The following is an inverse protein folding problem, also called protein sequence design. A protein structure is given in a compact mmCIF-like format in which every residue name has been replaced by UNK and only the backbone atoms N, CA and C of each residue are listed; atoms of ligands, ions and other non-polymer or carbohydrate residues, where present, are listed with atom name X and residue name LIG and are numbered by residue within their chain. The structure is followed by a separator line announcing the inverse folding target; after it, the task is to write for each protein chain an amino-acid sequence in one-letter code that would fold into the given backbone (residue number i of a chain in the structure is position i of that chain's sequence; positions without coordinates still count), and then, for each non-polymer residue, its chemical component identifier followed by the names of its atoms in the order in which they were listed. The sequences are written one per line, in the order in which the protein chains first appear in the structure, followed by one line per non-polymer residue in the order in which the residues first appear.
data_IF_289262584799
#
_entry.id   IF_289262584799
#
_cell.length_a   1.000
_cell.length_b   1.000
_cell.length_c   1.000
_cell.angle_alpha   90.00
_cell.angle_beta   90.00
_cell.angle_gamma   90.00
#
_symmetry.space_group_name_H-M   'P 1'
#
loop_
_entity.id
_entity.type
_entity.pdbx_description
1 polymer ?
#
# COMPACT_ATOMS: atom_id res chain seq x y z
N UNK A 1 -2.63 -1.86 -19.29
CA UNK A 1 -2.24 -3.13 -18.49
C UNK A 1 -2.35 -2.62 -16.55
N UNK A 2 -1.58 -1.61 -16.59
CA UNK A 2 -0.99 -1.24 -14.99
C UNK A 2 -2.30 -0.10 -14.24
N UNK A 3 -3.04 0.23 -14.99
CA UNK A 3 -4.28 1.23 -14.72
C UNK A 3 -5.15 0.87 -13.58
N UNK A 4 -6.00 -0.57 -13.54
CA UNK A 4 -6.35 -1.10 -12.18
C UNK A 4 -5.63 -1.16 -11.50
N UNK A 5 -4.09 -1.76 -11.72
CA UNK A 5 -3.24 -2.01 -10.36
C UNK A 5 -2.96 -0.76 -9.56
N UNK A 6 -2.72 0.53 -9.94
CA UNK A 6 -2.51 1.99 -9.81
C UNK A 6 -3.56 2.23 -8.96
N UNK A 7 -5.03 1.85 -9.38
CA UNK A 7 -5.70 2.40 -9.05
C UNK A 7 -6.26 1.73 -7.77
N UNK A 8 -6.31 0.38 -7.57
CA UNK A 8 -6.14 -0.21 -6.09
C UNK A 8 -5.02 -0.33 -5.19
N UNK A 9 -3.86 0.18 -5.70
CA UNK A 9 -2.89 0.44 -4.90
C UNK A 9 -3.39 1.98 -4.33
N UNK A 10 -4.21 2.97 -4.78
CA UNK A 10 -3.86 4.26 -4.16
C UNK A 10 -5.37 4.15 -3.16
N UNK A 11 -6.02 3.16 -3.52
CA UNK A 11 -7.65 2.93 -2.45
C UNK A 11 -6.98 2.47 -0.83
N UNK A 12 -5.54 2.00 -1.03
CA UNK A 12 -5.12 1.50 0.17
C UNK A 12 -4.26 2.66 0.66
N UNK A 13 -3.21 3.52 -0.28
CA UNK A 13 -2.04 4.12 -0.10
C UNK A 13 -3.09 5.44 0.42
N UNK A 14 -4.00 5.98 -0.23
CA UNK A 14 -4.62 7.41 0.09
C UNK A 14 -5.18 7.34 0.86
N UNK A 15 -6.17 6.78 1.35
CA UNK A 15 -6.49 7.14 2.54
C UNK A 15 -6.18 7.10 3.98
N UNK A 16 -4.82 6.33 4.34
CA UNK A 16 -3.94 5.84 5.17
C UNK A 16 -3.65 7.54 6.31
N UNK A 17 -2.97 8.71 5.72
CA UNK A 17 -2.73 9.56 6.18
C UNK A 17 -4.16 9.90 7.19
N UNK A 18 -5.29 9.75 6.59
CA UNK A 18 -6.51 10.20 7.26
C UNK A 18 -6.71 9.38 8.62
N UNK A 19 -6.27 8.38 8.12
CA UNK A 19 -7.07 7.08 9.37
C UNK A 19 -6.09 7.33 10.50
N UNK A 20 -4.18 7.42 10.10
CA UNK A 20 -3.55 7.54 10.94
C UNK A 20 -3.95 8.61 12.08
N UNK A 21 -4.03 9.99 11.12
CA UNK A 21 -4.31 11.16 12.32
C UNK A 21 -5.31 11.04 12.91
N UNK A 22 -6.83 10.49 12.65
CA UNK A 22 -7.87 9.64 13.31
C UNK A 22 -7.36 9.02 14.67
N UNK A 23 -6.64 7.99 14.54
CA UNK A 23 -6.20 7.09 15.47
C UNK A 23 -4.84 8.10 16.40
N UNK A 24 -4.21 8.89 16.07
CA UNK A 24 -3.37 9.66 16.93
C UNK A 24 -3.96 10.60 17.74
N UNK A 25 -5.20 10.17 17.60
CA UNK A 25 -6.19 11.54 18.75
C UNK A 25 -6.23 10.79 19.96
N UNK A 26 -6.39 9.53 20.04
CA UNK A 26 -6.05 8.73 21.13
C UNK A 26 -6.22 7.17 20.66
N UNK A 27 -5.03 6.70 21.20
CA UNK A 27 -4.81 5.61 20.35
C UNK A 27 -5.07 4.49 21.21
N UNK A 28 -5.97 4.88 22.50
CA UNK A 28 -6.21 3.67 23.40
C UNK A 28 -7.97 3.77 23.23
N UNK A 29 -8.40 4.63 22.36
CA UNK A 29 -9.71 4.79 22.12
C UNK A 29 -10.45 3.78 20.94
N UNK A 30 -11.00 3.03 21.76
CA UNK A 30 -11.80 1.69 21.00
C UNK A 30 -12.80 1.85 19.88
N UNK A 31 -13.10 2.83 19.80
CA UNK A 31 -13.50 3.19 18.33
C UNK A 31 -12.67 3.80 17.55
N UNK A 32 -11.95 4.42 17.65
CA UNK A 32 -10.57 4.88 16.52
C UNK A 32 -9.77 3.99 16.58
N UNK A 33 -9.36 2.63 17.29
CA UNK A 33 -8.91 1.72 16.88
C UNK A 33 -9.51 0.77 15.85
N UNK A 34 -11.07 0.37 16.54
CA UNK A 34 -11.61 -0.36 15.79
C UNK A 34 -11.59 0.03 13.89
N UNK A 35 -12.02 1.43 13.92
CA UNK A 35 -12.09 2.07 12.48
C UNK A 35 -10.49 1.93 11.71
N UNK A 36 -9.51 2.05 12.79
CA UNK A 36 -8.45 1.47 12.11
C UNK A 36 -7.52 0.03 11.80
N UNK A 37 -8.03 -0.75 12.73
CA UNK A 37 -8.18 -2.14 12.09
C UNK A 37 -9.00 -2.72 11.28
N UNK A 38 -10.24 -1.68 11.35
CA UNK A 38 -10.97 -2.48 9.59
C UNK A 38 -10.57 -1.76 8.44
N UNK A 39 -10.19 -0.47 8.39
CA UNK A 39 -9.29 0.25 7.04
C UNK A 39 -7.99 -0.75 6.73
N UNK A 40 -7.60 -1.11 7.72
CA UNK A 40 -6.05 -2.83 7.73
C UNK A 40 -6.99 -3.82 6.93
N UNK A 41 -7.95 -4.44 7.38
CA UNK A 41 -8.36 -5.66 6.92
C UNK A 41 -9.08 -5.30 5.72
N UNK A 42 -9.54 -4.25 5.47
CA UNK A 42 -10.19 -3.96 3.91
C UNK A 42 -8.97 -4.11 2.84
N UNK A 43 -7.70 -3.29 3.17
CA UNK A 43 -6.87 -2.54 2.94
C UNK A 43 -5.67 -3.75 2.45
N UNK A 44 -5.54 -4.84 3.55
CA UNK A 44 -5.30 -6.45 3.05
C UNK A 44 -5.93 -7.11 2.05
N UNK A 45 -7.09 -7.58 2.23
CA UNK A 45 -8.08 -8.04 1.28
C UNK A 45 -7.55 -7.18 -0.06
N UNK A 46 -7.78 -6.23 -0.12
CA UNK A 46 -7.31 -5.28 -1.66
C UNK A 46 -5.84 -5.80 -2.19
N UNK A 47 -4.88 -5.39 -1.52
CA UNK A 47 -3.71 -6.05 -1.20
C UNK A 47 -3.56 -7.52 -2.41
N UNK A 48 -4.59 -8.06 -1.55
CA UNK A 48 -4.14 -9.85 -2.08
C UNK A 48 -4.96 -9.78 -3.45
N UNK A 49 -6.37 -8.89 -3.78
CA UNK A 49 -6.82 -8.81 -5.34
C UNK A 49 -5.47 -8.30 -5.79
N UNK A 50 -5.10 -6.83 -5.79
CA UNK A 50 -4.19 -6.78 -6.58
C UNK A 50 -3.08 -7.71 -7.14
N UNK A 51 -2.49 -8.16 -6.15
CA UNK A 51 -1.62 -9.52 -6.29
C UNK A 51 -1.80 -10.80 -7.20
N UNK A 52 -2.86 -10.87 -6.97
CA UNK A 52 -4.27 -11.63 -8.09
C UNK A 52 -3.76 -11.33 -9.42
N UNK A 53 -4.31 -10.39 -9.48
CA UNK A 53 -4.64 -9.29 -10.75
C UNK A 53 -3.11 -9.66 -11.31
N UNK A 54 -2.26 -8.99 -10.66
CA UNK A 54 -0.78 -8.75 -11.09
C UNK A 54 -0.23 -9.90 -11.26
N UNK A 55 -0.49 -10.95 -10.86
CA UNK A 55 0.43 -11.98 -11.18
C UNK A 55 -0.32 -12.83 -12.40
N UNK A 56 -1.50 -12.70 -12.95
CA UNK A 56 -2.81 -12.89 -14.25
C UNK A 56 -1.98 -12.40 -15.55
N UNK A 57 -1.39 -11.44 -15.12
CA UNK A 57 -1.08 -10.57 -16.23
C UNK A 57 0.41 -10.77 -16.88
N UNK A 58 0.42 -11.36 -18.57
CA UNK A 58 1.75 -11.41 -19.17
C UNK A 58 2.75 -10.07 -19.11
N UNK A 59 3.97 -10.04 -17.91
CA UNK A 59 4.59 -9.30 -18.75
C UNK A 59 5.69 -9.19 -19.76
N UNK A 60 5.32 -8.47 -20.74
CA UNK A 60 6.06 -8.62 -21.64
C UNK A 60 7.91 -8.01 -21.64
N UNK A 61 8.82 -8.89 -22.07
CA UNK A 61 9.95 -8.56 -22.03
C UNK A 61 10.86 -6.99 -22.17
N UNK A 62 9.55 -6.54 -23.03
CA UNK A 62 10.33 -4.64 -22.76
C UNK A 62 9.65 -4.27 -21.14
N UNK A 63 9.32 -4.38 -20.84
CA UNK A 63 8.42 -4.23 -19.50
C UNK A 63 8.71 -4.91 -18.42
N UNK A 64 9.95 -5.51 -17.98
CA UNK A 64 10.41 -6.66 -17.29
C UNK A 64 10.65 -5.84 -15.90
N UNK A 65 11.63 -4.73 -16.54
CA UNK A 65 12.10 -3.49 -15.44
C UNK A 65 10.47 -3.34 -14.83
N UNK A 66 10.06 -2.31 -15.56
CA UNK A 66 8.72 -1.76 -15.18
C UNK A 66 7.77 -2.80 -13.96
N UNK A 67 7.53 -4.24 -14.41
CA UNK A 67 7.12 -5.49 -13.70
C UNK A 67 7.32 -5.34 -12.41
N UNK A 68 9.15 -5.46 -12.14
CA UNK A 68 9.82 -5.73 -10.78
C UNK A 68 9.52 -4.39 -10.15
N UNK A 69 9.50 -3.24 -10.49
CA UNK A 69 9.36 -2.06 -9.94
C UNK A 69 7.49 -1.80 -9.29
N UNK A 70 6.96 -2.09 -9.86
CA UNK A 70 5.23 -2.83 -9.69
C UNK A 70 5.23 -4.08 -8.38
N UNK A 71 6.15 -4.89 -8.26
CA UNK A 71 6.21 -6.00 -7.52
C UNK A 71 6.77 -5.38 -5.99
N UNK A 72 7.92 -4.70 -6.71
CA UNK A 72 8.66 -3.76 -4.99
C UNK A 72 7.33 -3.12 -4.20
N UNK A 73 6.30 -2.41 -5.04
CA UNK A 73 5.67 -1.25 -4.73
C UNK A 73 4.30 -2.23 -4.31
N UNK A 74 4.32 -2.74 -4.53
CA UNK A 74 2.93 -3.74 -4.00
C UNK A 74 3.44 -4.66 -2.73
N UNK A 75 4.38 -5.32 -2.40
CA UNK A 75 5.59 -5.74 -1.22
C UNK A 75 5.52 -4.74 0.14
N UNK A 76 6.20 -3.43 -0.80
CA UNK A 76 5.92 -2.53 0.48
C UNK A 76 4.86 -2.47 1.11
N UNK A 77 3.74 -2.52 0.18
CA UNK A 77 2.56 -1.64 0.87
C UNK A 77 2.39 -2.77 2.20
N UNK A 78 2.38 -4.75 1.86
CA UNK A 78 2.05 -5.25 2.34
C UNK A 78 2.70 -5.07 3.91
N UNK A 79 4.14 -5.09 3.71
CA UNK A 79 4.88 -5.15 4.84
C UNK A 79 4.43 -3.71 5.77
N UNK A 80 4.13 -2.94 5.05
CA UNK A 80 3.53 -1.74 6.02
C UNK A 80 2.14 -2.02 6.56
N UNK A 81 1.28 -3.14 5.91
CA UNK A 81 -0.23 -3.28 6.31
C UNK A 81 0.39 -4.57 7.66
N UNK A 82 1.18 -5.17 7.48
CA UNK A 82 2.01 -5.99 8.05
C UNK A 82 2.17 -5.96 9.68
N UNK A 83 3.53 -4.58 9.59
CA UNK A 83 3.44 -3.82 10.97
C UNK A 83 2.27 -2.92 11.37
N UNK A 84 1.33 -2.28 10.50
CA UNK A 84 0.33 -2.03 11.01
C UNK A 84 -0.29 -2.79 12.08
N UNK A 85 -0.86 -4.03 11.63
CA UNK A 85 -1.40 -5.10 11.84
C UNK A 85 -1.55 -5.26 13.29
N UNK A 86 0.87 -5.45 13.30
CA UNK A 86 1.21 -5.61 14.77
C UNK A 86 1.24 -4.86 16.04
N UNK A 87 1.34 -3.63 15.35
CA UNK A 87 0.86 -2.32 16.40
C UNK A 87 -0.48 -2.14 16.90
N UNK A 88 -1.68 -2.62 15.66
CA UNK A 88 -2.68 -2.89 16.65
C UNK A 88 -2.81 -4.14 17.94
N UNK A 89 -2.22 -5.15 17.81
CA UNK A 89 -2.22 -6.34 18.80
C UNK A 89 -1.32 -5.70 19.61
N UNK A 90 -0.53 -4.88 19.78
CA UNK A 90 0.85 -4.87 20.82
C UNK A 90 1.21 -3.62 21.41
N UNK A 91 0.48 -2.67 20.57
CA UNK A 91 0.82 -1.19 20.97
C UNK A 91 2.74 -0.61 21.06
N UNK A 92 3.19 -1.14 20.26
CA UNK A 92 4.21 -1.39 20.39
C UNK A 92 4.85 -0.01 19.15
N UNK A 93 4.98 1.44 19.32
CA UNK A 93 5.16 2.34 18.43
C UNK A 93 6.27 2.08 17.37
N UNK A 94 7.73 1.43 17.83
CA UNK A 94 8.22 1.02 16.28
C UNK A 94 7.84 0.40 15.57
N UNK A 95 6.07 -0.05 15.48
CA UNK A 95 5.48 -1.03 14.51
C UNK A 95 4.82 0.39 13.58
N UNK A 96 4.00 0.99 14.57
CA UNK A 96 3.40 1.98 13.81
C UNK A 96 4.50 3.49 13.13
N UNK A 97 5.19 3.80 13.48
CA UNK A 97 6.95 4.07 12.63
C UNK A 97 7.09 3.38 11.65
N UNK A 98 7.49 2.56 11.79
CA UNK A 98 8.04 1.72 10.34
C UNK A 98 6.87 1.49 9.21
N UNK A 99 5.60 0.86 9.71
CA UNK A 99 4.70 0.91 9.00
C UNK A 99 4.42 2.62 8.05
N UNK A 100 4.12 3.30 9.03
CA UNK A 100 4.28 4.91 8.66
C UNK A 100 5.30 5.16 7.17
N UNK A 101 6.07 5.14 7.40
CA UNK A 101 7.52 5.24 6.96
C UNK A 101 7.61 4.36 5.50
N UNK A 102 7.14 3.19 5.53
CA UNK A 102 6.78 2.14 4.35
C UNK A 102 5.57 2.64 3.38
N UNK A 103 4.29 2.97 3.91
CA UNK A 103 3.69 3.65 3.20
C UNK A 103 3.98 4.88 2.48
N UNK A 104 4.78 5.78 3.28
CA UNK A 104 5.06 7.03 2.96
C UNK A 104 5.88 6.49 1.62
N UNK A 105 6.77 5.44 1.93
CA UNK A 105 7.96 5.23 0.52
C UNK A 105 7.34 4.93 -0.74
N UNK A 106 6.25 4.14 -0.15
CA UNK A 106 5.18 3.28 -1.18
C UNK A 106 4.67 4.27 -2.20
N UNK A 107 4.48 5.40 -1.37
CA UNK A 107 3.25 6.26 -2.00
C UNK A 107 4.25 7.10 -2.97
N UNK A 108 5.81 7.49 -2.74
CA UNK A 108 6.32 7.98 -4.06
C UNK A 108 7.14 6.96 -4.61
N UNK A 109 6.80 5.40 -4.54
CA UNK A 109 7.44 4.61 -5.54
C UNK A 109 6.75 4.88 -6.60
N UNK A 110 5.05 4.82 -6.02
CA UNK A 110 3.66 4.73 -6.63
C UNK A 110 4.06 5.66 -7.79
N UNK A 111 4.07 6.90 -7.49
CA UNK A 111 4.49 8.35 -8.43
C UNK A 111 5.48 8.19 -9.40
N UNK A 112 6.76 7.29 -8.70
CA UNK A 112 7.48 7.34 -10.01
C UNK A 112 7.23 6.13 -10.79
N UNK A 113 6.12 4.91 -10.59
CA UNK A 113 5.80 4.23 -11.37
C UNK A 113 4.76 4.91 -12.60
N UNK A 114 3.93 5.71 -11.94
CA UNK A 114 3.07 6.78 -12.87
C UNK A 114 3.65 7.44 -13.94
N UNK A 115 4.77 8.23 -13.56
CA UNK A 115 6.00 8.68 -14.35
C UNK A 115 6.16 7.62 -15.69
N UNK A 116 6.92 6.45 -14.97
CA UNK A 116 7.32 5.45 -15.85
C UNK A 116 6.86 5.24 -17.01
N UNK A 117 5.67 4.99 -16.47
CA UNK A 117 4.30 4.27 -17.22
C UNK A 117 4.06 5.49 -18.53
N UNK A 118 3.86 6.16 -18.32
CA UNK A 118 3.40 7.62 -19.45
C UNK A 118 4.66 7.62 -20.03
N UNK A 119 5.97 7.45 -19.81
CA UNK A 119 7.24 7.39 -20.99
C UNK A 119 7.20 6.01 -21.55
N UNK A 120 6.62 4.75 -21.02
CA UNK A 120 6.62 3.65 -22.07
C UNK A 120 5.25 4.06 -22.99
N UNK A 121 4.16 4.45 -22.44
CA UNK A 121 3.22 4.60 -23.19
C UNK A 121 3.26 6.11 -24.58
N UNK A 122 4.20 6.36 -24.38
CA UNK A 122 5.00 7.30 -25.42
C UNK A 122 6.12 6.97 -26.64
N UNK A 123 6.24 5.23 -26.26
CA UNK A 123 7.30 4.43 -27.09
C UNK A 123 6.53 3.73 -27.90
#
# INVERSE_FOLDING_TARGET
MYAPIDRMIGEVINPFPAQFKALSADPYDDELMEAFCSYLETSSRKMERVKTLFQSLPTPASARGFGLSVYHCLSEVEDALAELERYTMGYVDNYLHDGREMLREAKQRRKRLQDERRRLDIL
#
